data_IF_513287513211
#
_entry.id   IF_513287513211
#
_cell.length_a   1.000
_cell.length_b   1.000
_cell.length_c   1.000
_cell.angle_alpha   90.00
_cell.angle_beta   90.00
_cell.angle_gamma   90.00
#
_symmetry.space_group_name_H-M   'P 1'
#
loop_
_entity.id
_entity.type
_entity.pdbx_description
1 polymer ?
#
# COMPACT_ATOMS: atom_id res chain seq x y z
N UNK A 1 -24.24 -12.17 -38.31
CA UNK A 1 -23.79 -11.72 -37.57
C UNK A 1 -22.27 -10.89 -37.32
N UNK A 2 -22.71 -9.68 -37.50
CA UNK A 2 -21.11 -8.78 -37.15
C UNK A 2 -20.57 -8.84 -36.34
N UNK A 3 -19.03 -9.37 -36.59
CA UNK A 3 -18.39 -9.42 -35.64
C UNK A 3 -18.11 -8.18 -34.95
N UNK A 4 -18.57 -7.36 -33.68
CA UNK A 4 -18.34 -5.95 -32.78
C UNK A 4 -16.54 -5.81 -33.16
N UNK A 5 -16.45 -4.90 -33.99
CA UNK A 5 -14.68 -4.77 -34.04
C UNK A 5 -14.25 -4.00 -32.73
N UNK A 6 -13.53 -4.69 -32.04
CA UNK A 6 -13.01 -4.35 -30.80
C UNK A 6 -12.26 -3.05 -31.05
N UNK A 7 -12.68 -1.70 -30.53
CA UNK A 7 -12.02 -0.40 -30.22
C UNK A 7 -10.85 -0.54 -30.81
N UNK A 8 -10.08 0.61 -31.52
CA UNK A 8 -8.22 0.22 -31.19
C UNK A 8 -7.81 1.63 -30.23
N UNK A 9 -7.63 1.31 -29.26
CA UNK A 9 -7.19 2.07 -28.24
C UNK A 9 -5.89 2.76 -28.39
N UNK A 10 -4.76 2.02 -29.57
CA UNK A 10 -3.46 2.96 -29.69
C UNK A 10 -4.17 3.77 -30.49
N UNK A 11 -5.17 3.85 -31.43
CA UNK A 11 -5.60 4.86 -32.60
C UNK A 11 -6.29 6.03 -31.65
N UNK A 12 -6.16 5.89 -30.23
CA UNK A 12 -6.62 7.53 -29.33
C UNK A 12 -5.89 8.05 -29.07
N UNK A 13 -4.77 7.66 -29.05
CA UNK A 13 -3.22 8.63 -28.69
C UNK A 13 -3.40 9.41 -27.45
N UNK A 14 -3.83 8.80 -26.60
CA UNK A 14 -4.17 9.80 -25.07
C UNK A 14 -3.27 9.89 -24.40
N UNK A 15 -2.18 10.35 -23.84
CA UNK A 15 -1.07 10.26 -22.92
C UNK A 15 -1.44 9.92 -21.50
N UNK A 16 -2.40 9.77 -20.96
CA UNK A 16 -2.92 9.52 -19.87
C UNK A 16 -3.79 7.56 -20.27
N UNK A 17 -3.58 7.35 -21.60
CA UNK A 17 -4.58 6.03 -21.96
C UNK A 17 -3.55 4.75 -22.15
N UNK A 18 -3.46 3.89 -21.45
CA UNK A 18 -2.42 2.72 -22.00
C UNK A 18 -3.31 1.78 -21.24
N UNK A 19 -2.45 0.69 -21.59
CA UNK A 19 -2.84 -0.74 -21.72
C UNK A 19 -2.14 -1.45 -20.56
N UNK A 20 -3.13 -2.21 -19.80
CA UNK A 20 -3.03 -2.92 -18.51
C UNK A 20 -1.69 -3.73 -19.06
N UNK A 21 -1.39 -3.94 -19.57
CA UNK A 21 -0.04 -4.99 -19.86
C UNK A 21 0.88 -4.49 -19.97
N UNK A 22 1.11 -2.76 -21.06
CA UNK A 22 2.20 -2.07 -20.76
C UNK A 22 2.38 -1.08 -19.93
N UNK A 23 1.09 -1.21 -18.82
CA UNK A 23 1.40 -0.53 -17.08
C UNK A 23 3.10 -0.66 -16.92
N UNK A 24 3.34 -1.93 -16.94
CA UNK A 24 4.57 -1.93 -16.01
C UNK A 24 6.13 -1.50 -17.44
N UNK A 25 5.93 -1.30 -18.62
CA UNK A 25 6.93 -0.72 -19.48
C UNK A 25 6.56 0.56 -19.69
N UNK A 26 5.19 1.34 -19.20
CA UNK A 26 5.12 2.61 -19.73
C UNK A 26 5.59 3.31 -18.73
N UNK A 27 5.29 2.69 -17.39
CA UNK A 27 5.28 3.94 -16.01
C UNK A 27 6.95 3.75 -15.43
N UNK A 28 7.88 3.12 -16.04
CA UNK A 28 9.55 2.70 -15.38
C UNK A 28 8.85 1.76 -14.59
N UNK A 29 8.12 1.21 -14.24
CA UNK A 29 8.13 0.09 -13.29
C UNK A 29 8.24 -1.16 -13.27
N UNK A 30 10.51 -0.87 -13.79
CA UNK A 30 10.69 -1.99 -13.78
C UNK A 30 10.18 -3.02 -12.68
N UNK A 31 9.82 -4.01 -12.15
CA UNK A 31 9.95 -4.78 -11.00
C UNK A 31 11.28 -4.80 -10.28
N UNK A 32 12.34 -4.97 -11.02
CA UNK A 32 13.96 -5.14 -10.64
C UNK A 32 14.21 -4.08 -10.45
N UNK A 33 14.11 -2.32 -10.42
CA UNK A 33 14.90 -1.49 -10.17
C UNK A 33 13.72 -0.68 -8.84
N UNK A 34 12.90 -1.85 -8.61
CA UNK A 34 12.11 -0.52 -7.21
C UNK A 34 12.02 -1.62 -5.71
N UNK A 35 12.77 -0.66 -4.92
CA UNK A 35 13.15 -1.24 -3.53
C UNK A 35 11.92 -1.87 -2.89
N UNK A 36 11.95 -2.89 -2.53
CA UNK A 36 11.12 -3.88 -1.90
C UNK A 36 11.45 -4.08 -0.45
N UNK A 37 9.86 -4.21 0.43
CA UNK A 37 10.45 -4.62 1.81
C UNK A 37 10.06 -5.56 1.72
N UNK A 38 10.74 -6.76 2.55
CA UNK A 38 10.51 -8.38 2.81
C UNK A 38 8.79 -8.12 3.46
N UNK A 39 7.61 -9.21 3.57
CA UNK A 39 6.73 -9.75 3.88
C UNK A 39 7.17 -10.36 5.28
N UNK A 40 8.01 -10.95 5.14
CA UNK A 40 8.67 -11.30 6.65
C UNK A 40 7.89 -13.06 6.52
N UNK A 41 7.58 -13.26 5.18
CA UNK A 41 6.73 -14.73 4.55
C UNK A 41 7.32 -15.21 3.76
N UNK A 42 7.95 -15.52 3.37
CA UNK A 42 9.16 -15.78 1.87
C UNK A 42 8.13 -16.64 0.87
N UNK A 43 7.04 -17.24 1.40
CA UNK A 43 6.11 -18.28 0.39
C UNK A 43 5.17 -16.78 -0.76
N UNK A 44 4.94 -16.23 0.29
CA UNK A 44 4.25 -14.63 -0.45
C UNK A 44 5.02 -13.65 -0.85
N UNK A 45 6.37 -13.69 -0.35
CA UNK A 45 7.35 -13.12 -1.47
C UNK A 45 7.63 -13.52 -2.84
N UNK A 46 7.32 -14.69 -2.87
CA UNK A 46 8.17 -15.11 -3.97
C UNK A 46 6.74 -15.06 -5.02
N UNK A 47 5.33 -14.33 -5.13
CA UNK A 47 4.71 -14.33 -5.63
C UNK A 47 4.43 -12.73 -5.32
N UNK A 48 4.61 -12.27 -4.57
CA UNK A 48 4.43 -10.58 -5.01
C UNK A 48 5.28 -10.44 -6.29
N UNK A 49 5.30 -9.25 -6.94
CA UNK A 49 6.30 -8.17 -7.95
C UNK A 49 7.59 -7.89 -6.78
N UNK A 50 8.72 -8.12 -7.44
CA UNK A 50 9.91 -7.93 -6.73
C UNK A 50 10.42 -8.26 -5.58
N UNK A 51 9.54 -9.45 -5.12
CA UNK A 51 9.82 -10.17 -4.28
C UNK A 51 9.69 -9.56 -2.46
N UNK A 52 8.58 -8.73 -2.74
CA UNK A 52 8.32 -8.17 -1.78
C UNK A 52 7.17 -7.33 -2.03
N UNK A 53 6.44 -6.48 -0.28
CA UNK A 53 5.90 -5.07 -0.68
C UNK A 53 6.58 -3.81 -1.22
N UNK A 54 5.64 -3.45 -2.67
CA UNK A 54 7.06 -1.97 -2.85
C UNK A 54 6.97 -1.53 -2.21
N UNK A 55 8.06 -0.55 -2.03
CA UNK A 55 8.40 0.42 -1.12
C UNK A 55 7.68 1.71 -1.23
N UNK A 56 7.34 2.04 -2.73
CA UNK A 56 6.60 3.33 -3.80
C UNK A 56 5.22 2.54 -3.81
N UNK A 57 4.16 3.29 -3.59
CA UNK A 57 3.14 2.38 -4.16
C UNK A 57 1.84 2.33 -3.56
N UNK A 58 0.52 1.71 -3.73
CA UNK A 58 -0.45 1.54 -3.31
C UNK A 58 -0.94 0.35 -2.91
N UNK A 59 -1.12 -0.46 -2.04
CA UNK A 59 -1.44 -1.59 -1.62
C UNK A 59 -2.84 -1.91 -1.04
N UNK A 60 -3.69 -2.73 -1.92
CA UNK A 60 -4.82 -2.76 -1.31
C UNK A 60 -5.35 -4.22 -1.24
N UNK A 61 -5.50 -4.50 0.48
CA UNK A 61 -5.91 -5.17 1.00
C UNK A 61 -7.28 -6.20 0.75
N UNK A 62 -7.65 -6.46 -0.08
CA UNK A 62 -9.26 -7.09 -0.34
C UNK A 62 -9.60 -8.36 0.66
N UNK A 63 -10.32 -7.95 1.77
CA UNK A 63 -10.95 -9.04 2.59
C UNK A 63 -12.39 -8.90 2.67
N UNK A 64 -12.79 -9.90 3.45
CA UNK A 64 -14.34 -10.42 3.23
C UNK A 64 -14.37 -9.89 4.55
N UNK A 65 -14.04 -9.68 5.38
CA UNK A 65 -14.47 -8.85 6.54
C UNK A 65 -13.00 -8.73 7.69
N UNK A 66 -12.91 -7.28 8.00
CA UNK A 66 -12.05 -6.85 9.33
C UNK A 66 -11.67 -7.47 10.49
N UNK A 67 -10.83 -7.36 11.26
CA UNK A 67 -9.68 -8.56 12.24
C UNK A 67 -10.26 -9.91 11.77
N UNK A 68 -9.77 -10.55 10.82
CA UNK A 68 -9.32 -11.53 10.28
C UNK A 68 -7.76 -12.13 10.66
N UNK A 69 -7.13 -11.49 10.79
CA UNK A 69 -5.42 -11.38 10.97
C UNK A 69 -5.04 -10.47 9.75
N UNK A 70 -5.71 -9.50 9.43
CA UNK A 70 -4.52 -8.92 8.41
C UNK A 70 -3.23 -8.13 8.74
N UNK A 71 -3.53 -7.48 10.19
CA UNK A 71 -2.19 -6.79 10.50
C UNK A 71 -1.37 -8.04 10.94
N UNK A 72 -1.50 -9.22 10.67
CA UNK A 72 -0.65 -10.31 11.16
C UNK A 72 0.32 -10.22 9.63
N UNK A 73 -0.19 -10.08 8.87
CA UNK A 73 0.53 -9.99 7.66
C UNK A 73 1.43 -8.63 7.21
N UNK A 74 0.86 -7.49 7.83
CA UNK A 74 1.70 -6.31 7.81
C UNK A 74 2.91 -5.92 8.70
N UNK A 75 2.35 -6.55 9.50
CA UNK A 75 3.59 -6.69 11.22
C UNK A 75 5.08 -6.52 10.96
N UNK A 76 5.42 -7.38 9.75
CA UNK A 76 6.87 -7.40 9.93
C UNK A 76 7.20 -5.88 9.08
N UNK A 77 6.36 -5.84 7.99
CA UNK A 77 6.43 -4.26 7.16
C UNK A 77 6.53 -3.19 8.52
N UNK A 78 5.70 -3.90 9.02
CA UNK A 78 5.20 -1.99 10.55
C UNK A 78 6.58 -2.28 11.28
N UNK A 79 7.01 -3.39 11.92
CA UNK A 79 8.53 -3.40 12.56
C UNK A 79 9.49 -2.44 11.63
N UNK A 80 9.90 -2.73 10.72
CA UNK A 80 10.92 -2.11 9.85
C UNK A 80 10.39 -0.48 9.22
N UNK A 81 9.35 -0.33 9.02
CA UNK A 81 9.36 1.06 8.81
C UNK A 81 9.29 2.23 10.11
N UNK A 82 8.61 1.14 11.69
CA UNK A 82 9.02 1.87 12.51
C UNK A 82 9.58 2.37 13.44
N UNK A 83 11.02 1.95 13.11
CA UNK A 83 12.12 2.03 13.70
C UNK A 83 12.49 3.59 13.16
N UNK A 84 12.19 4.03 11.88
CA UNK A 84 13.35 5.23 11.76
C UNK A 84 12.60 6.57 11.06
N UNK A 85 11.01 6.19 11.11
CA UNK A 85 9.33 6.96 10.81
C UNK A 85 8.21 6.73 10.89
N UNK A 86 7.57 7.58 10.78
CA UNK A 86 6.20 7.32 11.71
C UNK A 86 5.33 6.63 10.75
N UNK A 87 4.82 5.98 11.08
CA UNK A 87 3.41 5.31 9.98
C UNK A 87 1.73 5.78 10.73
N UNK A 88 1.27 5.92 9.61
CA UNK A 88 -0.22 6.57 10.43
C UNK A 88 -1.02 5.71 10.01
N UNK A 89 -2.21 5.26 10.88
CA UNK A 89 -3.41 4.81 10.85
C UNK A 89 -4.68 5.89 10.52
N UNK A 90 -5.57 5.94 9.51
CA UNK A 90 -6.28 6.95 8.77
C UNK A 90 -7.77 6.01 9.28
N UNK A 91 -8.52 6.19 10.25
CA UNK A 91 -10.02 6.02 10.68
C UNK A 91 -9.36 4.05 11.11
N UNK A 92 -8.73 3.24 11.56
CA UNK A 92 -8.61 2.21 11.46
C UNK A 92 -10.13 1.87 12.25
N UNK A 93 -10.18 0.48 12.08
CA UNK A 93 -11.54 -0.42 12.11
C UNK A 93 -11.82 -0.49 13.58
N UNK A 94 -10.75 -0.96 14.33
CA UNK A 94 -10.56 -1.29 15.25
C UNK A 94 -9.26 -0.33 16.61
N UNK A 95 -9.18 -0.12 17.34
CA UNK A 95 -8.46 0.76 18.27
C UNK A 95 -7.00 -0.07 18.45
N UNK A 96 -5.97 0.53 17.70
CA UNK A 96 -4.69 -0.72 17.87
C UNK A 96 -3.82 -0.50 19.45
N UNK A 97 -4.00 -2.17 19.47
CA UNK A 97 -3.67 -2.78 20.58
C UNK A 97 -2.23 -2.47 21.31
N UNK A 98 -1.39 -1.72 21.46
CA UNK A 98 -0.40 -1.01 21.98
C UNK A 98 0.86 -2.38 22.25
N UNK A 99 0.27 -3.09 23.18
CA UNK A 99 0.96 -3.84 24.25
C UNK A 99 1.34 -5.18 22.81
N UNK A 100 0.32 -5.48 22.10
CA UNK A 100 0.69 -6.35 21.21
C UNK A 100 1.60 -6.01 20.01
N UNK A 101 0.97 -4.51 19.48
CA UNK A 101 2.31 -4.09 18.56
C UNK A 101 3.24 -3.84 18.81
N UNK A 102 3.62 -3.89 20.43
CA UNK A 102 4.99 -3.78 21.04
C UNK A 102 5.94 -5.26 20.96
N UNK A 103 5.02 -6.13 21.37
CA UNK A 103 5.41 -7.44 21.67
C UNK A 103 6.10 -7.83 20.14
N UNK A 104 5.09 -7.25 19.40
CA UNK A 104 5.51 -7.66 17.75
C UNK A 104 6.85 -7.40 17.45
N UNK A 105 7.67 -6.37 18.04
CA UNK A 105 8.67 -5.48 17.79
C UNK A 105 7.86 -4.41 17.03
N UNK A 106 7.26 -3.63 16.79
CA UNK A 106 7.00 -2.37 16.09
C UNK A 106 7.17 -1.62 17.25
N UNK A 107 7.61 -0.45 16.68
CA UNK A 107 8.09 0.78 17.75
C UNK A 107 6.58 1.71 17.88
N UNK A 108 5.53 1.60 18.58
CA UNK A 108 4.23 2.37 18.91
C UNK A 108 4.87 4.26 19.15
N UNK A 109 5.64 4.20 19.41
CA UNK A 109 6.01 5.92 19.95
C UNK A 109 6.37 6.19 18.05
N UNK A 110 5.94 6.06 16.52
CA UNK A 110 6.16 6.38 15.55
C UNK A 110 4.86 5.58 14.85
N UNK A 111 4.07 5.66 15.54
CA UNK A 111 2.03 4.90 15.37
C UNK A 111 1.74 6.50 15.50
N UNK A 112 1.08 7.11 14.65
CA UNK A 112 -0.15 7.55 14.70
C UNK A 112 -0.91 7.58 14.18
N UNK A 113 -2.15 7.63 15.35
CA UNK A 113 -3.52 7.26 14.86
C UNK A 113 -4.57 8.29 14.61
N UNK A 114 -5.25 8.71 13.49
CA UNK A 114 -5.88 9.90 12.96
C UNK A 114 -7.69 9.71 12.85
N UNK A 115 -8.10 9.92 13.71
CA UNK A 115 -9.82 9.86 13.43
C UNK A 115 -10.56 11.10 12.71
N UNK A 116 -11.23 10.62 11.42
CA UNK A 116 -12.08 11.75 10.69
C UNK A 116 -13.67 11.53 11.39
N UNK A 117 -13.82 12.65 10.66
CA UNK A 117 -15.32 12.75 10.74
C UNK A 117 -15.81 12.78 9.22
N UNK A 118 -15.09 13.49 8.40
CA UNK A 118 -15.47 13.33 6.84
C UNK A 118 -14.84 12.87 6.02
N UNK A 119 -15.43 12.18 4.89
CA UNK A 119 -14.81 11.73 3.75
C UNK A 119 -13.65 12.71 3.10
N UNK A 120 -13.76 13.68 3.00
CA UNK A 120 -13.15 14.96 2.80
C UNK A 120 -11.51 14.88 3.52
N UNK A 121 -11.97 14.89 4.85
CA UNK A 121 -10.94 15.21 5.80
C UNK A 121 -9.89 13.82 5.98
N UNK A 122 -10.54 12.83 5.15
CA UNK A 122 -10.04 11.62 5.47
C UNK A 122 -9.30 11.64 4.10
N UNK A 123 -9.76 12.63 3.06
CA UNK A 123 -8.72 12.11 1.90
C UNK A 123 -7.48 13.27 2.12
N UNK A 124 -8.13 14.08 2.96
CA UNK A 124 -7.14 15.10 3.10
C UNK A 124 -5.74 14.92 3.68
N UNK A 125 -6.03 14.49 4.93
CA UNK A 125 -5.23 13.50 6.19
C UNK A 125 -4.30 12.52 5.45
N UNK A 126 -4.74 11.85 3.90
CA UNK A 126 -3.94 11.21 3.61
C UNK A 126 -2.93 10.91 2.62
N UNK A 127 -3.80 12.43 2.05
CA UNK A 127 -2.72 13.30 1.07
C UNK A 127 -1.17 13.80 1.88
N UNK A 128 -1.90 14.85 2.97
CA UNK A 128 -1.04 15.51 3.72
C UNK A 128 0.34 14.07 4.53
N UNK A 129 -0.16 12.96 4.70
CA UNK A 129 0.76 11.89 5.56
C UNK A 129 1.65 11.61 4.05
N UNK A 130 1.17 11.67 2.96
CA UNK A 130 1.94 10.99 1.67
C UNK A 130 2.90 11.75 1.25
N UNK A 131 2.46 13.28 1.61
CA UNK A 131 3.54 14.48 1.19
C UNK A 131 4.81 14.64 1.87
N UNK A 132 4.48 14.06 3.36
CA UNK A 132 5.30 14.18 4.26
C UNK A 132 6.59 13.21 4.30
N UNK A 133 7.91 13.59 4.51
CA UNK A 133 9.01 13.53 4.16
C UNK A 133 9.31 12.27 5.52
N UNK A 134 8.85 12.51 6.65
CA UNK A 134 8.61 11.63 8.09
C UNK A 134 7.89 10.45 8.07
N UNK A 135 6.78 10.69 7.35
CA UNK A 135 5.85 9.43 7.27
C UNK A 135 6.37 8.12 5.90
N UNK A 136 6.28 6.82 6.39
CA UNK A 136 7.18 5.84 6.08
C UNK A 136 5.88 5.18 5.36
N UNK A 137 4.70 5.47 5.68
CA UNK A 137 3.69 4.81 5.43
C UNK A 137 2.02 5.12 6.00
N UNK A 138 1.35 5.25 5.11
CA UNK A 138 -0.54 5.06 5.31
C UNK A 138 -1.23 4.02 5.70
N UNK A 139 -2.06 3.50 6.49
CA UNK A 139 -2.75 2.59 6.50
C UNK A 139 -4.22 3.13 6.77
#
# INVERSE_FOLDING_TARGET
MSAEKTPDIDALAHPMLWRGKDLLSSTGLNPSQHAVLTSGYAELDRHLLGGGWPQQGLVDLLLPQAGIGELRLILPVLQQLTQNAYVVWINPPFIPYETALGACGVNTHNILVVRTQSHEDTLWSTERCCLSSGCAGVL
#
